data_IF_496103857340
#
_entry.id   IF_496103857340
#
_cell.length_a   1.000
_cell.length_b   1.000
_cell.length_c   1.000
_cell.angle_alpha   90.00
_cell.angle_beta   90.00
_cell.angle_gamma   90.00
#
_symmetry.space_group_name_H-M   'P 1'
#
loop_
_entity.id
_entity.type
_entity.pdbx_description
1 polymer ?
#
# COMPACT_ATOMS: atom_id res chain seq x y z
N UNK A 1 36.10 1.06 7.30
CA UNK A 1 34.56 1.98 6.61
C UNK A 1 34.21 2.80 8.02
N UNK A 2 33.87 4.55 7.61
CA UNK A 2 33.57 4.79 8.93
C UNK A 2 32.49 4.79 9.35
N UNK A 3 32.15 4.18 10.68
CA UNK A 3 30.91 4.45 11.30
C UNK A 3 30.04 5.32 11.02
N UNK A 4 30.79 6.57 10.28
CA UNK A 4 29.93 7.76 10.63
C UNK A 4 29.11 8.23 9.13
N UNK A 5 30.01 7.98 7.95
CA UNK A 5 29.65 7.68 6.78
C UNK A 5 28.16 6.64 6.86
N UNK A 6 28.17 5.44 7.35
CA UNK A 6 27.41 4.73 7.33
C UNK A 6 26.02 5.35 7.69
N UNK A 7 26.12 5.68 8.71
CA UNK A 7 24.99 6.38 9.39
C UNK A 7 24.59 7.32 8.58
N UNK A 8 25.30 8.15 8.22
CA UNK A 8 24.61 9.63 7.23
C UNK A 8 23.85 8.95 5.70
N UNK A 9 24.21 7.58 5.19
CA UNK A 9 23.81 7.10 4.56
C UNK A 9 22.52 6.55 4.91
N UNK A 10 22.46 6.07 5.59
CA UNK A 10 20.64 5.59 6.02
C UNK A 10 20.02 6.24 6.32
N UNK A 11 20.24 7.46 7.44
CA UNK A 11 19.24 8.58 7.52
C UNK A 11 18.70 9.20 6.50
N UNK A 12 19.87 9.39 5.45
CA UNK A 12 19.17 10.18 4.42
C UNK A 12 18.07 9.22 3.02
N UNK A 13 18.57 7.79 3.45
CA UNK A 13 17.71 6.78 2.81
C UNK A 13 16.32 6.23 3.64
N UNK A 14 16.44 6.71 4.73
CA UNK A 14 15.25 6.74 5.56
C UNK A 14 14.19 7.98 5.25
N UNK A 15 14.92 9.03 5.13
CA UNK A 15 14.11 10.37 5.36
C UNK A 15 13.31 10.40 3.92
N UNK A 16 14.45 10.26 3.20
CA UNK A 16 13.91 9.52 1.41
C UNK A 16 12.30 9.29 1.15
N UNK A 17 12.98 7.59 1.67
CA UNK A 17 11.43 7.05 1.77
C UNK A 17 10.12 7.24 2.23
N UNK A 18 10.94 8.23 3.79
CA UNK A 18 9.67 8.59 4.31
C UNK A 18 8.92 10.00 4.08
N UNK A 19 9.64 10.89 3.42
CA UNK A 19 9.16 11.70 2.38
C UNK A 19 8.96 11.48 1.32
N UNK A 20 8.90 10.08 0.45
CA UNK A 20 8.10 9.80 -0.94
C UNK A 20 6.81 9.30 -0.34
N UNK A 21 6.46 8.53 0.46
CA UNK A 21 5.24 8.06 1.50
C UNK A 21 4.51 9.14 2.20
N UNK A 22 5.09 10.45 2.71
CA UNK A 22 4.49 11.50 3.19
C UNK A 22 3.76 12.06 2.13
N UNK A 23 4.38 12.40 0.76
CA UNK A 23 4.11 13.17 -0.38
C UNK A 23 2.86 12.45 -0.82
N UNK A 24 2.88 10.85 -0.66
CA UNK A 24 1.54 9.99 -1.38
C UNK A 24 0.26 10.30 -0.84
N UNK A 25 0.57 10.31 0.45
CA UNK A 25 -0.45 10.43 1.58
C UNK A 25 -1.00 12.17 1.58
N UNK A 26 -0.28 12.95 1.23
CA UNK A 26 -0.70 14.46 1.41
C UNK A 26 -1.76 15.00 -0.18
N UNK A 27 -0.71 13.73 -1.10
CA UNK A 27 -1.52 14.07 -2.76
C UNK A 27 -3.15 13.24 -2.41
N UNK A 28 -3.04 11.96 -2.41
CA UNK A 28 -3.46 10.87 -2.46
C UNK A 28 -3.84 10.40 -1.09
N UNK A 29 -4.71 10.40 -0.10
CA UNK A 29 -5.06 10.19 0.93
C UNK A 29 -5.67 9.02 1.13
N UNK A 30 -5.20 8.09 1.97
CA UNK A 30 -5.78 6.33 2.07
C UNK A 30 -7.62 5.99 2.22
N UNK A 31 -8.11 5.87 1.40
CA UNK A 31 -9.12 5.61 1.59
C UNK A 31 -9.55 4.99 2.89
N UNK A 32 -10.96 5.68 3.58
CA UNK A 32 -11.16 4.92 4.92
C UNK A 32 -12.65 4.21 4.51
N UNK A 33 -12.96 2.80 5.25
CA UNK A 33 -14.10 2.34 5.22
C UNK A 33 -15.53 3.04 5.67
N UNK A 34 -14.84 3.96 6.76
CA UNK A 34 -16.17 4.91 7.31
C UNK A 34 -17.12 5.65 6.48
N UNK A 35 -15.99 6.21 4.98
CA UNK A 35 -16.71 7.15 3.82
C UNK A 35 -17.30 6.19 2.97
N UNK A 36 -17.18 5.05 3.12
CA UNK A 36 -17.63 4.16 2.17
C UNK A 36 -19.27 2.92 2.74
N UNK A 37 -18.96 2.94 4.26
CA UNK A 37 -19.88 2.26 5.05
C UNK A 37 -20.29 2.76 6.01
N UNK A 38 -21.20 3.29 5.65
CA UNK A 38 -21.52 4.20 7.48
C UNK A 38 -22.42 3.20 8.00
N UNK A 39 -22.10 2.78 9.08
CA UNK A 39 -22.92 1.82 9.83
C UNK A 39 -23.87 2.89 10.58
N UNK A 40 -25.41 2.87 9.27
CA UNK A 40 -26.79 3.01 9.81
C UNK A 40 -26.88 2.95 11.26
N UNK A 41 -26.62 1.73 11.80
CA UNK A 41 -26.66 1.21 12.91
C UNK A 41 -25.98 0.82 14.40
N UNK A 42 -25.51 1.53 15.15
CA UNK A 42 -25.02 1.22 16.19
C UNK A 42 -24.89 -0.24 16.86
N UNK A 43 -24.00 -1.15 16.20
CA UNK A 43 -23.71 -2.43 16.45
C UNK A 43 -23.00 -2.32 18.15
N UNK A 44 -24.05 -2.56 19.21
CA UNK A 44 -23.27 -2.43 20.54
C UNK A 44 -22.05 -3.59 20.09
N UNK A 45 -20.53 -2.65 20.43
CA UNK A 45 -19.31 -3.09 20.48
C UNK A 45 -19.25 -4.01 21.61
N UNK A 46 -19.79 -4.40 22.35
CA UNK A 46 -20.01 -5.32 23.32
C UNK A 46 -21.18 -6.14 23.44
N UNK A 47 -21.06 -7.03 22.00
CA UNK A 47 -21.92 -8.08 22.71
C UNK A 47 -20.98 -8.73 23.66
N UNK A 48 -21.51 -8.92 24.73
CA UNK A 48 -21.48 -9.41 25.91
C UNK A 48 -22.91 -10.88 25.45
N UNK A 49 -22.11 -11.91 25.50
CA UNK A 49 -23.27 -13.14 24.98
C UNK A 49 -24.33 -13.20 25.82
N UNK A 50 -25.25 -12.10 25.61
CA UNK A 50 -26.65 -12.61 26.41
C UNK A 50 -27.02 -14.01 25.70
N UNK A 51 -27.04 -14.25 26.63
CA UNK A 51 -28.00 -16.28 26.49
C UNK A 51 -29.58 -15.81 26.40
N UNK A 52 -29.94 -15.00 25.48
CA UNK A 52 -31.12 -14.40 25.30
C UNK A 52 -31.66 -16.09 24.66
N UNK A 53 -32.61 -16.52 25.56
CA UNK A 53 -33.32 -17.50 25.37
C UNK A 53 -34.54 -17.55 24.54
N UNK A 54 -34.41 -16.23 24.11
CA UNK A 54 -35.64 -16.25 22.96
C UNK A 54 -34.91 -16.14 21.56
N UNK A 55 -35.65 -17.50 20.77
CA UNK A 55 -35.22 -17.84 19.35
C UNK A 55 -36.08 -16.42 18.98
N UNK A 56 -34.56 -15.93 17.98
CA UNK A 56 -35.37 -14.75 17.25
C UNK A 56 -35.71 -15.82 16.00
N UNK A 57 -36.90 -15.05 14.98
CA UNK A 57 -37.61 -15.60 13.90
C UNK A 57 -36.45 -16.20 12.71
N UNK A 58 -36.25 -17.15 12.03
CA UNK A 58 -35.34 -16.91 10.81
C UNK A 58 -35.82 -16.40 9.93
N UNK A 59 -35.11 -15.35 9.36
CA UNK A 59 -34.96 -14.49 8.27
C UNK A 59 -34.45 -15.81 6.70
N UNK A 60 -35.45 -15.92 6.35
CA UNK A 60 -35.30 -16.48 4.84
C UNK A 60 -34.85 -15.28 4.00
N UNK A 61 -33.77 -15.82 3.21
CA UNK A 61 -33.44 -14.33 1.99
C UNK A 61 -34.36 -15.35 0.78
N UNK A 62 -34.51 -14.28 -0.08
CA UNK A 62 -35.36 -14.83 -1.67
C UNK A 62 -34.06 -14.91 -2.26
N UNK A 63 -33.67 -16.20 -3.11
CA UNK A 63 -32.80 -16.63 -3.77
C UNK A 63 -32.73 -15.49 -4.90
N UNK A 64 -33.47 -15.26 -5.32
CA UNK A 64 -33.69 -13.47 -6.60
C UNK A 64 -33.03 -12.63 -6.26
N UNK A 65 -33.23 -12.19 -4.62
CA UNK A 65 -32.81 -10.76 -4.21
C UNK A 65 -31.35 -11.29 -3.65
N UNK A 66 -30.88 -12.41 -3.53
CA UNK A 66 -29.41 -12.95 -3.51
C UNK A 66 -28.60 -13.21 -4.46
N UNK A 67 -29.41 -12.73 -5.52
CA UNK A 67 -28.55 -13.43 -6.97
C UNK A 67 -28.85 -12.00 -7.79
N UNK A 68 -29.86 -11.32 -7.55
CA UNK A 68 -29.66 -10.11 -7.79
C UNK A 68 -28.46 -9.18 -6.67
N UNK A 69 -28.25 -9.21 -5.71
CA UNK A 69 -27.12 -8.59 -4.91
C UNK A 69 -25.50 -8.93 -5.33
N UNK A 70 -25.64 -10.22 -5.66
CA UNK A 70 -24.30 -10.62 -5.85
C UNK A 70 -24.11 -10.52 -8.14
N UNK A 71 -25.27 -10.24 -8.24
CA UNK A 71 -24.94 -9.81 -9.76
C UNK A 71 -24.28 -7.81 -9.63
N UNK A 72 -24.69 -7.43 -8.70
CA UNK A 72 -24.00 -5.45 -8.20
C UNK A 72 -22.57 -6.19 -7.50
N UNK A 73 -22.02 -7.06 -7.35
CA UNK A 73 -20.92 -7.40 -6.37
C UNK A 73 -21.43 -6.61 -4.58
N UNK A 74 -22.36 -7.00 -4.70
CA UNK A 74 -22.91 -6.79 -3.02
C UNK A 74 -23.23 -7.79 -2.10
N UNK A 75 -23.09 -7.15 -0.75
CA UNK A 75 -23.44 -8.73 0.31
C UNK A 75 -24.33 -8.68 1.06
N UNK A 76 -25.57 -9.08 1.41
CA UNK A 76 -26.35 -9.23 1.97
C UNK A 76 -26.42 -8.76 3.33
N UNK A 77 -26.34 -7.65 3.97
CA UNK A 77 -26.68 -7.59 5.50
C UNK A 77 -27.58 -7.01 6.06
N UNK A 78 -27.49 -8.02 7.29
CA UNK A 78 -28.66 -8.32 8.30
C UNK A 78 -29.26 -6.71 8.79
N UNK A 79 -30.51 -6.25 9.40
CA UNK A 79 -30.59 -5.29 9.88
C UNK A 79 -31.18 -5.47 10.77
N UNK A 80 -30.72 -5.42 12.23
CA UNK A 80 -31.11 -6.14 13.81
C UNK A 80 -31.81 -5.02 14.02
N UNK A 81 -32.66 -5.14 15.12
CA UNK A 81 -33.52 -4.97 15.91
C UNK A 81 -32.93 -4.20 17.21
N UNK A 82 -33.52 -3.40 18.23
CA UNK A 82 -32.73 -3.29 19.68
C UNK A 82 -32.57 -4.23 20.78
N UNK A 83 -33.30 -5.78 20.16
CA UNK A 83 -33.12 -6.68 20.88
C UNK A 83 -31.81 -7.57 20.72
N UNK A 84 -31.40 -7.18 19.25
CA UNK A 84 -30.14 -8.02 18.60
C UNK A 84 -30.86 -9.32 17.38
N UNK A 85 -32.19 -9.08 17.28
CA UNK A 85 -32.68 -10.31 16.74
C UNK A 85 -32.81 -9.64 14.88
N UNK A 86 -32.26 -9.76 13.73
CA UNK A 86 -32.51 -9.91 12.41
C UNK A 86 -33.58 -9.81 12.00
N UNK A 87 -34.08 -8.57 11.46
CA UNK A 87 -35.57 -8.36 11.31
C UNK A 87 -35.96 -7.92 9.79
N UNK A 88 -34.88 -7.59 9.28
CA UNK A 88 -34.79 -7.09 7.68
C UNK A 88 -33.38 -7.68 7.10
N UNK A 89 -32.78 -8.01 5.27
CA UNK A 89 -32.15 -7.59 5.14
C UNK A 89 -32.19 -6.90 3.80
N UNK A 90 -30.63 -6.18 3.62
CA UNK A 90 -30.44 -5.71 2.67
C UNK A 90 -29.02 -5.63 1.88
N UNK A 91 -29.21 -5.52 0.37
CA UNK A 91 -28.01 -5.54 -0.19
C UNK A 91 -27.01 -4.44 0.11
N UNK A 92 -25.80 -4.43 0.20
CA UNK A 92 -25.03 -3.47 0.45
C UNK A 92 -23.58 -3.66 -0.65
N UNK A 93 -23.32 -2.25 -1.36
CA UNK A 93 -22.13 -2.37 -2.07
C UNK A 93 -21.20 -1.62 -0.96
N UNK A 94 -20.85 -1.29 -0.14
CA UNK A 94 -20.41 0.08 0.14
C UNK A 94 -18.64 -1.23 0.39
N UNK A 95 -18.59 -2.50 0.73
CA UNK A 95 -17.45 -2.87 1.07
C UNK A 95 -16.84 -3.12 -0.79
N UNK A 96 -17.41 -3.61 -1.72
CA UNK A 96 -16.98 -3.40 -2.90
C UNK A 96 -16.05 -2.19 -3.47
N UNK A 97 -17.25 -0.84 -3.14
CA UNK A 97 -16.69 0.45 -3.34
C UNK A 97 -15.40 1.06 -2.64
N UNK A 98 -14.99 0.34 -1.21
CA UNK A 98 -14.19 0.43 -0.39
C UNK A 98 -13.18 -0.44 -1.25
N UNK A 99 -13.56 -1.98 -1.08
CA UNK A 99 -12.63 -2.46 -2.28
C UNK A 99 -11.41 -2.02 -3.51
N UNK A 100 -12.46 -1.72 -3.97
CA UNK A 100 -12.51 -1.14 -5.35
C UNK A 100 -11.36 0.33 -5.08
N UNK A 101 -11.59 0.96 -4.30
CA UNK A 101 -10.77 2.40 -3.83
C UNK A 101 -9.63 2.13 -3.56
N UNK A 102 -9.44 1.17 -2.10
CA UNK A 102 -8.35 0.60 -1.64
C UNK A 102 -7.27 -0.18 -3.02
N UNK A 103 -8.14 -0.71 -4.05
CA UNK A 103 -7.13 -1.24 -5.26
C UNK A 103 -6.52 -0.19 -6.37
N UNK A 104 -7.25 0.95 -6.13
CA UNK A 104 -6.91 2.15 -6.78
C UNK A 104 -5.92 2.88 -5.98
N UNK A 105 -5.83 2.80 -4.51
CA UNK A 105 -4.78 3.70 -4.45
C UNK A 105 -3.46 2.89 -3.91
N UNK A 106 -3.32 1.44 -3.80
CA UNK A 106 -2.59 0.51 -4.02
C UNK A 106 -1.77 1.01 -5.52
N UNK A 107 -2.67 0.84 -6.37
CA UNK A 107 -1.99 1.10 -7.63
C UNK A 107 -1.50 2.58 -8.41
N UNK A 108 -2.08 4.05 -7.49
CA UNK A 108 -0.95 4.79 -7.52
C UNK A 108 0.24 5.25 -6.37
N UNK A 109 -0.02 4.60 -5.23
CA UNK A 109 1.22 4.19 -4.47
C UNK A 109 2.62 3.52 -5.22
N UNK A 110 2.07 2.61 -6.11
CA UNK A 110 3.30 1.91 -6.74
C UNK A 110 3.21 2.85 -8.15
N UNK A 111 2.66 3.72 -8.56
CA UNK A 111 3.02 4.20 -9.76
C UNK A 111 4.24 5.52 -9.51
N UNK A 112 3.40 6.39 -7.83
CA UNK A 112 4.16 7.75 -8.04
C UNK A 112 5.30 7.18 -7.22
N UNK A 113 5.37 6.16 -6.49
CA UNK A 113 6.49 5.54 -5.48
C UNK A 113 7.80 4.99 -6.65
N UNK A 114 7.33 4.41 -7.37
CA UNK A 114 8.46 3.85 -8.53
C UNK A 114 8.89 5.23 -9.87
N UNK A 115 8.18 6.12 -9.73
CA UNK A 115 8.88 7.29 -10.91
C UNK A 115 9.82 7.97 -9.49
N UNK A 116 8.93 8.42 -8.53
CA UNK A 116 10.18 9.18 -7.85
C UNK A 116 11.79 8.46 -6.93
N UNK A 117 10.88 7.53 -6.92
CA UNK A 117 12.30 6.10 -6.76
C UNK A 117 13.58 6.28 -7.51
N UNK A 118 12.67 5.91 -9.06
CA UNK A 118 13.82 6.15 -10.28
C UNK A 118 14.47 7.39 -10.59
N UNK A 119 13.74 8.47 -10.04
CA UNK A 119 14.44 10.30 -10.13
C UNK A 119 15.56 9.69 -8.69
N UNK A 120 14.87 9.60 -7.66
CA UNK A 120 16.18 9.74 -6.95
C UNK A 120 17.34 8.84 -6.92
N UNK A 121 17.06 7.56 -7.42
CA UNK A 121 18.22 6.34 -8.00
C UNK A 121 19.27 7.37 -9.48
N UNK A 122 18.36 7.76 -10.47
CA UNK A 122 19.20 8.54 -11.37
C UNK A 122 19.77 9.77 -10.77
N UNK A 123 19.65 10.60 -9.42
CA UNK A 123 20.42 11.54 -9.07
C UNK A 123 21.37 11.21 -8.36
N UNK A 124 21.48 10.07 -7.48
CA UNK A 124 22.14 9.49 -7.04
C UNK A 124 23.56 9.11 -7.92
N UNK A 125 22.97 8.23 -9.27
CA UNK A 125 24.04 8.03 -9.75
C UNK A 125 24.69 9.31 -10.31
N UNK A 126 24.29 10.45 -10.94
CA UNK A 126 24.78 11.35 -11.65
C UNK A 126 25.03 12.96 -10.43
N UNK A 127 25.06 12.37 -9.41
CA UNK A 127 26.38 13.05 -8.47
C UNK A 127 27.42 13.20 -8.35
N UNK A 128 28.30 14.16 -8.99
CA UNK A 128 29.43 13.96 -9.23
C UNK A 128 30.12 13.87 -7.66
N UNK A 129 31.04 12.04 -7.89
CA UNK A 129 31.47 11.68 -6.60
C UNK A 129 32.92 12.46 -6.35
N UNK A 130 33.48 13.09 -7.31
CA UNK A 130 35.24 13.57 -7.74
C UNK A 130 35.39 14.82 -7.26
N UNK A 131 34.09 15.55 -6.73
CA UNK A 131 34.03 17.28 -5.82
C UNK A 131 34.34 17.45 -4.81
N UNK A 132 33.61 16.13 -3.82
CA UNK A 132 33.33 16.42 -2.32
C UNK A 132 33.11 14.81 -1.95
N UNK A 133 33.31 14.57 -0.79
CA UNK A 133 33.35 13.33 -0.71
C UNK A 133 32.04 13.05 0.38
N UNK A 134 31.25 14.55 0.55
CA UNK A 134 29.79 14.67 1.13
C UNK A 134 28.48 14.47 0.44
N UNK A 135 29.16 14.07 -1.29
CA UNK A 135 28.10 14.59 -2.77
C UNK A 135 28.24 12.89 -2.68
N UNK A 136 29.09 11.70 -2.60
CA UNK A 136 29.17 10.71 -2.60
C UNK A 136 28.16 9.91 -1.66
N UNK A 137 27.98 10.48 -0.37
CA UNK A 137 27.70 10.00 0.15
C UNK A 137 26.16 9.62 0.36
N UNK A 138 25.76 11.01 0.08
CA UNK A 138 24.21 11.89 -0.31
C UNK A 138 24.08 11.08 -1.51
N UNK A 139 24.65 10.84 -2.50
CA UNK A 139 23.70 10.18 -3.92
C UNK A 139 23.83 8.83 -3.57
N UNK A 140 24.63 8.33 -2.68
CA UNK A 140 24.66 6.86 -1.98
C UNK A 140 23.38 6.90 -1.15
N UNK A 141 23.30 7.89 -0.11
CA UNK A 141 21.76 7.46 0.33
C UNK A 141 20.02 7.66 -0.02
N UNK A 142 20.60 8.64 -1.53
CA UNK A 142 19.40 8.74 -2.25
C UNK A 142 19.26 7.06 -3.57
N UNK A 143 20.52 6.92 -3.60
CA UNK A 143 19.98 5.20 -4.22
C UNK A 143 19.68 4.39 -3.46
N UNK A 144 20.11 4.46 -2.10
CA UNK A 144 19.63 3.05 -1.65
C UNK A 144 18.05 3.76 -0.65
N UNK A 145 17.56 5.02 -0.70
CA UNK A 145 16.29 5.53 -0.34
C UNK A 145 15.20 5.48 -1.33
N UNK A 146 15.95 5.36 -2.85
CA UNK A 146 15.06 5.47 -3.92
C UNK A 146 14.66 3.41 -4.28
N UNK A 147 15.99 2.92 -3.35
CA UNK A 147 15.26 1.64 -3.45
C UNK A 147 14.46 1.20 -2.81
N UNK A 148 14.93 1.36 -1.42
CA UNK A 148 13.80 1.39 -0.28
C UNK A 148 12.24 1.84 -0.95
N UNK A 149 12.10 2.97 -0.88
CA UNK A 149 11.01 3.11 -1.60
C UNK A 149 10.04 2.40 -2.71
N UNK A 150 10.56 2.44 -3.72
CA UNK A 150 10.62 1.16 -4.74
C UNK A 150 10.11 -0.28 -4.17
N UNK A 151 10.69 -0.67 -3.37
CA UNK A 151 10.73 -2.12 -2.16
C UNK A 151 9.44 -1.94 -2.00
N UNK A 152 8.69 -0.95 -1.12
CA UNK A 152 7.95 -0.66 -0.30
C UNK A 152 6.72 -0.80 -0.65
N UNK A 153 6.52 0.55 -1.99
CA UNK A 153 5.85 0.58 -2.67
C UNK A 153 5.37 -0.97 -3.69
N UNK A 154 6.11 -1.88 -3.90
CA UNK A 154 5.70 -2.72 -4.53
C UNK A 154 4.78 -3.48 -3.67
N UNK A 155 5.58 -3.86 -2.37
CA UNK A 155 5.14 -4.73 -1.50
C UNK A 155 3.42 -3.89 -1.05
N UNK A 156 3.60 -2.90 -0.90
CA UNK A 156 2.15 -2.25 -0.67
C UNK A 156 0.90 -2.51 -1.70
N UNK A 157 1.45 -2.49 -2.45
CA UNK A 157 0.99 -2.57 -3.77
C UNK A 157 0.30 -4.45 -3.99
N UNK A 158 1.83 -5.37 -3.94
CA UNK A 158 1.75 -6.51 -4.08
C UNK A 158 0.79 -7.44 -4.55
N UNK A 159 -0.83 -7.09 -3.73
CA UNK A 159 -1.73 -8.19 -3.63
C UNK A 159 -2.45 -7.26 -5.15
N UNK A 160 -2.55 -5.93 -5.62
CA UNK A 160 -3.48 -5.37 -6.20
C UNK A 160 -2.76 -5.50 -7.78
N UNK A 161 -1.45 -5.55 -7.75
CA UNK A 161 -0.67 -5.79 -9.23
C UNK A 161 -1.76 -7.27 -9.57
N UNK A 162 -1.55 -7.03 -11.48
CA UNK A 162 -2.02 -8.24 -11.90
C UNK A 162 -1.19 -9.27 -11.70
N UNK A 163 -2.25 -10.82 -12.07
CA UNK A 163 -1.03 -12.15 -11.73
C UNK A 163 0.11 -12.14 -12.61
N UNK A 164 0.07 -11.83 -13.79
CA UNK A 164 1.31 -11.60 -15.12
C UNK A 164 2.47 -10.34 -14.26
N UNK A 165 1.90 -9.01 -13.72
CA UNK A 165 2.74 -8.08 -13.75
C UNK A 165 3.81 -8.16 -12.42
N UNK A 166 3.13 -9.38 -11.26
CA UNK A 166 3.94 -9.38 -10.24
C UNK A 166 5.52 -9.60 -10.93
N UNK A 167 5.56 -10.59 -11.47
CA UNK A 167 7.11 -11.57 -12.14
C UNK A 167 7.69 -10.15 -12.86
N UNK A 168 6.87 -9.38 -13.18
CA UNK A 168 7.76 -9.04 -14.07
C UNK A 168 8.15 -7.62 -13.69
N UNK A 169 6.79 -6.96 -12.83
CA UNK A 169 7.96 -5.88 -11.60
C UNK A 169 9.36 -6.35 -10.87
N UNK A 170 9.16 -7.34 -10.17
CA UNK A 170 10.07 -7.65 -9.35
C UNK A 170 11.24 -8.29 -10.27
N UNK A 171 11.49 -8.71 -11.44
CA UNK A 171 12.42 -9.44 -12.17
C UNK A 171 13.25 -7.55 -12.82
N UNK A 172 12.49 -6.81 -13.12
CA UNK A 172 12.54 -5.25 -13.37
C UNK A 172 13.45 -4.79 -12.32
N UNK A 173 12.81 -5.00 -11.30
CA UNK A 173 13.39 -4.29 -9.77
C UNK A 173 15.07 -4.49 -9.76
N UNK A 174 14.85 -6.62 -9.56
CA UNK A 174 16.25 -7.13 -9.89
C UNK A 174 17.64 -6.67 -10.59
N UNK A 175 17.00 -6.23 -11.70
CA UNK A 175 18.33 -6.03 -12.84
C UNK A 175 18.24 -4.27 -12.88
N UNK A 176 17.61 -3.34 -12.16
CA UNK A 176 17.96 -2.46 -11.91
C UNK A 176 18.69 -2.88 -10.62
N UNK A 177 18.78 -3.03 -9.45
CA UNK A 177 19.55 -3.62 -8.39
C UNK A 177 21.42 -3.95 -8.73
N UNK A 178 21.20 -4.79 -9.86
CA UNK A 178 22.29 -5.50 -9.95
C UNK A 178 23.11 -4.38 -10.95
N UNK A 179 22.33 -3.80 -12.09
CA UNK A 179 22.86 -2.47 -12.39
C UNK A 179 23.77 -1.04 -11.67
N UNK A 180 23.20 -0.89 -10.68
CA UNK A 180 23.36 0.13 -9.92
C UNK A 180 24.48 -0.98 -8.91
N UNK A 181 24.40 -1.94 -8.53
CA UNK A 181 25.35 -2.61 -8.09
C UNK A 181 26.85 -2.72 -9.25
N UNK A 182 26.70 -2.94 -10.20
CA UNK A 182 27.72 -3.14 -11.07
C UNK A 182 28.39 -2.09 -11.62
N UNK A 183 27.56 -0.84 -11.81
CA UNK A 183 28.22 0.88 -11.65
C UNK A 183 28.95 0.77 -10.67
N UNK A 184 28.27 1.00 -9.31
CA UNK A 184 28.85 1.47 -8.26
C UNK A 184 30.29 0.96 -8.17
N UNK A 185 30.71 -0.44 -8.51
CA UNK A 185 31.60 -1.08 -8.49
C UNK A 185 32.46 -0.65 -9.23
N UNK A 186 32.13 -0.62 -10.37
CA UNK A 186 33.23 -0.19 -11.14
C UNK A 186 33.54 1.12 -11.19
N UNK A 187 32.83 1.85 -10.94
CA UNK A 187 33.38 3.21 -10.96
C UNK A 187 34.67 3.49 -9.33
N UNK A 188 34.63 2.21 -8.38
CA UNK A 188 35.72 2.20 -7.42
C UNK A 188 36.77 1.39 -7.50
N UNK A 189 36.71 0.68 -9.23
CA UNK A 189 37.84 0.08 -9.89
C UNK A 189 38.88 1.20 -10.93
N UNK A 190 38.50 2.09 -10.92
CA UNK A 190 38.77 3.36 -11.73
C UNK A 190 39.53 4.09 -11.01
N UNK A 191 39.17 4.34 -9.85
CA UNK A 191 39.73 5.25 -8.58
C UNK A 191 41.35 4.56 -7.72
N UNK A 192 41.80 3.44 -7.86
CA UNK A 192 42.59 2.82 -7.54
C UNK A 192 44.10 2.73 -8.67
#
# INVERSE_FOLDING_TARGET
MDIRKIIIIFVVAILFTVLVFSVIEAVYPHPEYDDFCKEEFPVPREIKPVVVENSCPPITIKQEDQKSCNEKNGDIQYVYDSNGCATNYKCSTCRNEYETAEERYAQYVFYISAVLSMLAIFIGLYLPAKKNSLHEWIGTGFMLGGTFALFFGTIISFSDLGRFIRPVVIFLELILIIFIAYRKIGNLREDK
#
